data_IF_130485668351
#
_entry.id   IF_130485668351
#
_cell.length_a   1.000
_cell.length_b   1.000
_cell.length_c   1.000
_cell.angle_alpha   90.00
_cell.angle_beta   90.00
_cell.angle_gamma   90.00
#
_symmetry.space_group_name_H-M   'P 1'
#
loop_
_entity.id
_entity.type
_entity.pdbx_description
1 polymer ?
#
# COMPACT_ATOMS: atom_id res chain seq x y z
N UNK A 1 7.87 -4.48 -15.99
CA UNK A 1 5.91 -4.49 -16.05
C UNK A 1 5.75 -3.15 -15.98
N UNK A 2 4.63 -2.41 -15.70
CA UNK A 2 4.86 -1.61 -15.87
C UNK A 2 3.54 -0.98 -14.76
N UNK A 3 3.29 0.41 -14.15
CA UNK A 3 2.51 0.72 -13.17
C UNK A 3 0.86 0.70 -13.70
N UNK A 4 0.45 0.64 -14.81
CA UNK A 4 -0.75 0.20 -15.19
C UNK A 4 -1.25 -1.16 -15.12
N UNK A 5 0.03 -2.46 -15.09
CA UNK A 5 -0.38 -3.31 -14.82
C UNK A 5 -0.28 -3.68 -13.15
N UNK A 6 0.50 -2.78 -12.51
CA UNK A 6 0.41 -2.94 -10.96
C UNK A 6 -1.07 -1.73 -10.78
N UNK A 7 -1.98 -1.39 -10.86
CA UNK A 7 -3.16 -0.85 -11.12
C UNK A 7 -3.97 -2.07 -11.30
N UNK A 8 -3.95 -2.65 -12.64
CA UNK A 8 -5.05 -3.34 -12.80
C UNK A 8 -5.00 -4.81 -12.27
N UNK A 9 -3.26 -5.19 -11.39
CA UNK A 9 -3.33 -6.25 -10.50
C UNK A 9 -4.16 -6.02 -9.23
N UNK A 10 -3.96 -4.36 -8.46
CA UNK A 10 -4.51 -3.97 -7.29
C UNK A 10 -6.26 -3.60 -7.54
N UNK A 11 -6.25 -3.60 -8.58
CA UNK A 11 -8.19 -3.37 -8.95
C UNK A 11 -8.55 -4.78 -8.98
N UNK A 12 -8.41 -5.75 -9.23
CA UNK A 12 -8.61 -7.28 -8.60
C UNK A 12 -9.03 -7.34 -7.46
N UNK A 13 -8.24 -6.76 -6.42
CA UNK A 13 -8.55 -7.15 -4.98
C UNK A 13 -9.78 -6.24 -3.97
N UNK A 14 -10.08 -5.14 -4.93
CA UNK A 14 -11.68 -4.36 -4.76
C UNK A 14 -12.74 -5.41 -4.24
N UNK A 15 -13.15 -5.12 -3.03
CA UNK A 15 -14.05 -5.93 -2.12
C UNK A 15 -13.79 -6.70 -1.06
N UNK A 16 -12.03 -7.11 -1.36
CA UNK A 16 -11.55 -8.35 -0.65
C UNK A 16 -11.68 -7.67 0.89
N UNK A 17 -12.13 -8.86 1.64
CA UNK A 17 -12.79 -8.44 3.32
C UNK A 17 -11.44 -7.40 3.83
N UNK A 18 -11.28 -6.61 4.98
CA UNK A 18 -10.27 -5.94 5.69
C UNK A 18 -10.16 -7.35 6.88
N UNK A 19 -9.27 -8.23 6.71
CA UNK A 19 -8.80 -9.22 7.78
C UNK A 19 -7.49 -9.00 8.25
N UNK A 20 -7.28 -8.59 9.09
CA UNK A 20 -6.20 -8.24 9.98
C UNK A 20 -4.33 -9.30 9.55
N UNK A 21 -3.39 -8.78 9.60
CA UNK A 21 -2.38 -10.23 8.50
C UNK A 21 -2.89 -11.20 7.91
N UNK A 22 -3.90 -11.03 6.96
CA UNK A 22 -4.46 -11.73 5.81
C UNK A 22 -3.55 -11.18 4.43
N UNK A 23 -3.71 -12.27 3.26
CA UNK A 23 -3.24 -11.66 2.20
C UNK A 23 -3.61 -12.44 1.13
N UNK A 24 -4.95 -12.46 1.38
CA UNK A 24 -5.31 -13.64 -0.17
C UNK A 24 -7.00 -12.63 -0.28
N UNK A 25 -6.52 -12.76 -2.00
CA UNK A 25 -7.74 -11.83 -2.93
C UNK A 25 -9.08 -12.24 -2.85
N UNK A 26 -10.10 -11.51 -2.69
CA UNK A 26 -11.69 -11.79 -2.46
C UNK A 26 -11.98 -12.67 -0.92
N UNK A 27 -10.48 -13.08 -0.38
CA UNK A 27 -11.07 -13.46 0.91
C UNK A 27 -10.74 -12.67 2.71
N UNK A 28 -9.63 -11.99 1.97
CA UNK A 28 -9.24 -11.27 3.61
C UNK A 28 -7.68 -11.18 3.52
N UNK A 29 -7.39 -9.40 3.48
CA UNK A 29 -6.36 -8.65 3.42
C UNK A 29 -6.58 -6.82 4.71
N UNK A 30 -4.92 -6.91 4.82
CA UNK A 30 -5.67 -5.68 5.32
C UNK A 30 -4.56 -4.45 4.36
N UNK A 31 -3.40 -3.43 4.84
CA UNK A 31 -2.93 -2.63 3.87
C UNK A 31 -1.67 -3.79 3.55
N UNK A 32 -0.93 -4.08 4.72
CA UNK A 32 0.10 -4.71 3.89
C UNK A 32 -0.18 -6.00 3.40
N UNK A 33 -1.02 -6.20 4.05
CA UNK A 33 -1.80 -7.50 2.98
C UNK A 33 -2.01 -7.57 1.38
N UNK A 34 -2.71 -6.52 1.15
CA UNK A 34 -2.83 -6.32 0.02
C UNK A 34 -1.78 -5.93 -0.65
N UNK A 35 -0.63 -4.78 -0.16
CA UNK A 35 0.76 -4.84 -0.56
C UNK A 35 1.50 -6.30 -1.07
N UNK A 36 1.21 -7.26 0.01
CA UNK A 36 2.14 -8.38 -0.51
C UNK A 36 1.32 -9.61 -1.28
N UNK A 37 0.17 -8.91 -1.55
CA UNK A 37 -0.73 -9.71 -2.70
C UNK A 37 -0.10 -9.41 -4.08
N UNK A 38 -0.40 -7.59 -4.09
CA UNK A 38 -0.08 -7.34 -5.75
C UNK A 38 1.39 -8.02 -5.93
N UNK A 39 2.59 -7.89 -4.61
CA UNK A 39 3.77 -7.78 -5.09
C UNK A 39 3.64 -9.88 -5.57
N UNK A 40 2.78 -10.30 -4.98
CA UNK A 40 3.15 -11.89 -5.60
C UNK A 40 2.52 -12.35 -6.56
N UNK A 41 2.03 -11.64 -7.41
CA UNK A 41 1.27 -11.33 -8.82
C UNK A 41 2.27 -10.66 -9.97
N UNK A 42 2.90 -9.74 -9.29
CA UNK A 42 3.73 -9.00 -10.00
C UNK A 42 4.82 -9.34 -10.09
N UNK A 43 5.80 -9.71 -9.22
CA UNK A 43 6.69 -10.21 -8.97
C UNK A 43 7.52 -11.46 -8.56
N UNK A 44 6.63 -12.27 -8.06
CA UNK A 44 6.49 -13.29 -7.48
C UNK A 44 6.97 -13.70 -6.01
N UNK A 45 7.53 -14.63 -5.58
CA UNK A 45 8.15 -14.87 -3.76
C UNK A 45 7.96 -13.47 -2.82
N UNK A 46 7.46 -12.97 -2.01
CA UNK A 46 7.76 -12.21 -0.98
C UNK A 46 8.90 -12.11 -0.46
N UNK A 47 10.06 -11.07 -0.05
CA UNK A 47 11.67 -10.95 -0.45
C UNK A 47 11.73 -11.60 1.25
N UNK A 48 10.60 -11.13 1.62
CA UNK A 48 11.06 -11.55 3.94
C UNK A 48 9.39 -12.25 4.27
N UNK A 49 9.62 -12.94 5.11
CA UNK A 49 8.46 -13.36 6.28
C UNK A 49 8.41 -12.37 6.72
N UNK A 50 6.78 -11.74 6.65
CA UNK A 50 6.67 -10.91 7.84
C UNK A 50 6.23 -11.28 9.00
N UNK A 51 6.95 -10.75 10.21
CA UNK A 51 6.40 -10.87 11.40
C UNK A 51 5.21 -11.09 12.14
N UNK A 52 4.43 -11.31 12.81
CA UNK A 52 3.18 -11.05 13.24
C UNK A 52 3.14 -9.87 14.07
N UNK A 53 2.46 -8.52 13.40
CA UNK A 53 2.38 -7.59 14.16
C UNK A 53 0.94 -6.73 14.61
N UNK A 54 1.01 -6.24 15.46
CA UNK A 54 -0.23 -5.81 16.17
C UNK A 54 -1.22 -4.42 15.69
N UNK A 55 -2.24 -4.23 15.60
CA UNK A 55 -2.99 -3.35 14.53
C UNK A 55 -2.62 -1.75 15.05
N UNK A 56 -1.86 -1.80 16.06
CA UNK A 56 -1.29 -0.36 16.70
C UNK A 56 0.14 -0.14 15.96
N UNK A 57 0.84 -1.18 15.17
CA UNK A 57 2.18 -1.15 14.73
C UNK A 57 3.64 -0.29 15.01
N UNK A 58 3.48 -0.88 16.65
CA UNK A 58 4.15 -0.41 17.33
C UNK A 58 4.43 1.54 17.69
N UNK A 59 3.07 1.87 17.12
CA UNK A 59 2.70 2.94 17.99
C UNK A 59 3.77 3.81 18.89
N UNK A 60 3.44 2.43 20.33
CA UNK A 60 3.89 3.32 21.85
C UNK A 60 5.59 3.38 21.77
N UNK A 61 6.76 2.85 20.98
CA UNK A 61 7.78 2.99 20.81
C UNK A 61 8.17 4.02 19.48
N UNK A 62 6.96 4.26 19.06
CA UNK A 62 7.43 5.39 17.89
C UNK A 62 8.28 4.71 16.72
N UNK A 63 8.59 3.41 16.25
CA UNK A 63 9.05 2.71 15.76
C UNK A 63 8.31 2.44 14.47
N UNK A 64 9.18 3.71 12.82
CA UNK A 64 8.91 3.13 11.90
C UNK A 64 8.64 1.73 11.08
N UNK A 65 8.70 0.86 11.63
CA UNK A 65 8.83 -0.47 10.70
C UNK A 65 8.45 -0.83 9.34
N UNK A 66 7.60 -0.08 9.32
CA UNK A 66 6.70 -0.20 8.00
C UNK A 66 7.72 0.41 7.01
N UNK A 67 8.06 1.78 7.21
CA UNK A 67 9.06 2.80 6.65
C UNK A 67 10.35 1.94 6.64
N UNK A 68 10.85 1.55 7.46
CA UNK A 68 12.34 0.41 7.59
C UNK A 68 12.04 -0.62 6.25
N UNK A 69 10.91 -1.29 6.18
CA UNK A 69 10.94 -2.22 5.18
C UNK A 69 10.31 -2.12 4.09
N UNK A 70 9.65 -0.79 3.80
CA UNK A 70 9.47 -0.63 2.52
C UNK A 70 10.85 0.37 1.90
N UNK A 71 11.70 0.76 2.63
CA UNK A 71 13.05 1.04 1.90
C UNK A 71 14.06 0.12 1.83
N UNK A 72 13.74 -0.54 2.66
CA UNK A 72 14.84 -2.05 2.22
C UNK A 72 14.05 -2.88 0.29
N UNK A 73 12.89 -2.87 0.69
CA UNK A 73 12.66 -3.72 -0.49
C UNK A 73 11.94 -3.30 -1.86
N UNK A 74 11.33 -1.80 -1.71
CA UNK A 74 11.35 -0.82 -2.68
C UNK A 74 11.65 0.05 -3.49
N UNK A 75 11.67 1.03 -4.11
CA UNK A 75 12.72 2.06 -4.54
C UNK A 75 11.82 3.31 -4.50
N UNK A 76 12.32 4.15 -4.40
CA UNK A 76 11.99 5.66 -4.10
C UNK A 76 11.29 5.73 -5.67
N UNK A 77 9.92 6.72 -5.49
CA UNK A 77 9.29 7.21 -6.69
C UNK A 77 9.94 8.42 -7.10
N UNK A 78 9.82 8.56 -8.22
CA UNK A 78 10.21 9.86 -9.03
C UNK A 78 9.37 11.43 -8.20
N UNK A 79 9.36 12.14 -8.49
CA UNK A 79 8.59 13.74 -8.33
C UNK A 79 7.77 13.79 -8.36
N UNK A 80 6.97 13.20 -9.45
CA UNK A 80 5.54 13.25 -9.71
C UNK A 80 4.75 12.12 -9.41
N UNK A 81 3.76 12.06 -8.75
CA UNK A 81 2.57 10.82 -8.89
C UNK A 81 2.40 10.42 -10.06
N UNK A 82 2.67 9.06 -10.38
CA UNK A 82 2.62 8.14 -11.26
C UNK A 82 1.24 6.55 -10.90
N UNK A 83 0.91 6.19 -11.50
CA UNK A 83 -0.74 4.71 -11.77
C UNK A 83 0.86 4.13 -10.99
N UNK A 84 0.61 3.29 -9.90
CA UNK A 84 0.97 1.93 -9.43
C UNK A 84 2.30 2.74 -8.49
N UNK A 85 2.59 4.07 -8.08
CA UNK A 85 3.50 4.22 -6.83
C UNK A 85 2.44 3.52 -5.67
N UNK A 86 3.73 2.80 -4.53
CA UNK A 86 2.85 2.77 -3.26
C UNK A 86 3.04 4.02 -2.57
N UNK A 87 2.09 4.20 -1.93
CA UNK A 87 2.09 5.00 -0.91
C UNK A 87 1.79 4.85 0.20
N UNK A 88 2.89 5.59 0.84
CA UNK A 88 3.13 5.53 2.64
C UNK A 88 2.23 6.62 3.20
N UNK A 89 1.63 5.98 3.80
CA UNK A 89 1.13 7.42 4.54
C UNK A 89 1.35 7.32 6.33
N UNK A 90 1.12 8.75 6.90
CA UNK A 90 1.30 9.03 8.48
C UNK A 90 -0.36 9.38 8.45
N UNK A 91 -1.47 8.42 9.20
CA UNK A 91 -2.71 8.75 9.42
C UNK A 91 -2.92 10.14 10.10
N UNK A 92 -2.52 10.22 11.30
CA UNK A 92 -2.04 11.51 12.46
C UNK A 92 -1.04 12.35 12.75
N UNK A 93 -0.64 12.92 12.67
CA UNK A 93 0.62 14.03 13.01
C UNK A 93 1.23 13.27 14.22
N UNK A 94 2.44 13.11 14.89
CA UNK A 94 3.17 12.36 15.48
C UNK A 94 2.83 10.90 15.51
N UNK A 95 1.89 10.46 14.66
CA UNK A 95 2.30 9.07 14.54
C UNK A 95 3.19 8.33 13.91
N UNK A 96 3.26 6.97 13.69
CA UNK A 96 4.42 6.34 12.97
C UNK A 96 2.93 6.44 11.54
N UNK A 97 3.92 6.49 10.37
CA UNK A 97 3.13 6.07 9.52
C UNK A 97 3.62 4.10 9.04
N UNK A 98 2.09 4.44 8.77
CA UNK A 98 1.93 2.57 8.85
C UNK A 98 0.51 2.11 8.12
N UNK A 99 0.11 3.33 6.91
CA UNK A 99 -1.18 2.56 5.94
C UNK A 99 -0.58 3.24 4.66
N UNK A 100 -0.67 2.12 3.92
CA UNK A 100 -0.19 2.00 2.42
C UNK A 100 -1.34 1.98 1.41
N UNK A 101 -1.11 1.84 0.82
CA UNK A 101 -2.02 2.51 -0.73
C UNK A 101 -1.71 2.36 -2.21
N UNK A 102 -1.64 2.01 -3.21
CA UNK A 102 -1.58 1.81 -4.50
C UNK A 102 -2.05 3.18 -4.93
N UNK A 103 -1.61 4.10 -5.81
CA UNK A 103 -1.98 5.27 -6.58
C UNK A 103 -2.06 4.94 -8.14
N UNK A 104 -3.22 5.50 -8.53
CA UNK A 104 -4.12 5.18 -9.32
C UNK A 104 -4.62 6.41 -10.15
N UNK A 105 -5.45 6.04 -11.49
CA UNK A 105 -5.94 7.28 -12.05
C UNK A 105 -7.53 6.97 -12.95
N UNK A 106 -8.66 7.69 -12.98
CA UNK A 106 -9.89 7.76 -13.34
C UNK A 106 -9.63 8.70 -14.09
N UNK A 107 -10.73 9.05 -15.12
CA UNK A 107 -10.91 10.16 -16.02
C UNK A 107 -11.28 11.55 -14.79
N UNK A 108 -11.99 11.30 -13.94
CA UNK A 108 -11.77 12.73 -12.87
C UNK A 108 -10.73 12.90 -12.06
N UNK A 109 -9.83 11.95 -12.14
CA UNK A 109 -8.33 12.26 -11.05
C UNK A 109 -7.61 11.18 -10.45
N UNK A 110 -6.85 11.52 -9.55
CA UNK A 110 -6.13 10.33 -8.96
C UNK A 110 -7.19 9.95 -7.54
N UNK A 111 -6.82 8.59 -7.21
CA UNK A 111 -6.95 7.54 -6.72
C UNK A 111 -6.35 7.13 -6.23
N UNK A 112 -6.46 6.39 -4.71
CA UNK A 112 -6.18 5.36 -3.96
C UNK A 112 -7.00 4.14 -3.97
N UNK A 113 -6.08 2.81 -4.21
CA UNK A 113 -6.49 1.72 -3.76
C UNK A 113 -6.17 0.98 -2.31
N UNK A 114 -6.76 1.19 -1.60
CA UNK A 114 -5.89 0.91 -0.70
C UNK A 114 -6.48 -0.58 0.51
N UNK A 115 -6.63 -0.73 1.18
CA UNK A 115 -7.22 -1.55 2.76
C UNK A 115 -8.12 -0.76 3.25
N UNK A 116 -9.38 -1.23 3.85
CA UNK A 116 -9.44 0.37 4.93
C UNK A 116 -10.23 -0.75 5.83
N UNK A 117 -9.99 -0.42 7.27
CA UNK A 117 -10.29 -1.47 8.64
C UNK A 117 -12.13 -1.20 8.32
N UNK A 118 -12.82 -1.76 8.60
CA UNK A 118 -14.33 -1.93 8.85
C UNK A 118 -15.22 -1.67 7.29
N UNK A 119 -14.24 -1.98 5.95
CA UNK A 119 -14.12 -1.63 4.83
C UNK A 119 -14.09 -2.70 3.91
N UNK A 120 -12.69 -3.00 3.58
CA UNK A 120 -11.99 -4.18 3.08
C UNK A 120 -11.17 -2.89 2.25
N UNK A 121 -10.92 -3.67 0.99
CA UNK A 121 -9.92 -3.29 -0.38
C UNK A 121 -10.87 -2.55 -1.07
N UNK A 122 -10.74 -1.00 -1.65
CA UNK A 122 -11.64 -0.15 -1.66
C UNK A 122 -10.71 1.02 -2.75
N UNK A 123 -11.16 1.85 -3.84
CA UNK A 123 -10.74 2.46 -4.33
C UNK A 123 -11.33 3.82 -4.07
N UNK A 124 -10.31 4.82 -4.09
CA UNK A 124 -11.53 6.19 -3.33
C UNK A 124 -10.25 7.36 -3.90
N UNK A 125 -11.12 8.56 -4.19
CA UNK A 125 -10.49 10.10 -4.98
C UNK A 125 -9.21 10.04 -4.02
N UNK A 126 -7.67 10.06 -4.04
CA UNK A 126 -7.18 10.79 -3.63
C UNK A 126 -6.88 12.55 -3.33
N UNK A 127 -8.09 12.81 -2.24
CA UNK A 127 -7.95 14.02 -1.98
C UNK A 127 -7.03 14.66 -1.09
N UNK A 128 -7.18 16.19 -1.58
CA UNK A 128 -6.09 16.74 -1.08
C UNK A 128 -5.82 16.50 0.54
N UNK A 129 -6.46 16.31 1.42
CA UNK A 129 -6.59 16.11 2.53
C UNK A 129 -6.16 14.40 2.91
N UNK A 130 -6.02 13.58 1.62
CA UNK A 130 -5.19 12.43 1.71
C UNK A 130 -4.08 12.37 1.09
N UNK A 131 -3.48 13.19 0.23
CA UNK A 131 -2.26 13.43 -0.05
C UNK A 131 -1.41 14.47 0.26
N UNK A 132 -1.81 15.43 1.59
CA UNK A 132 -0.98 15.58 2.48
C UNK A 132 -0.30 14.68 4.09
N UNK A 133 -1.19 13.40 3.52
CA UNK A 133 -0.57 12.43 4.77
C UNK A 133 0.39 11.24 4.18
N UNK A 134 0.49 11.98 3.02
CA UNK A 134 1.40 10.87 2.49
C UNK A 134 3.35 11.28 2.81
N UNK A 135 3.81 10.22 3.37
CA UNK A 135 5.36 10.45 4.14
C UNK A 135 5.84 10.16 3.15
N UNK A 136 5.69 9.20 2.18
CA UNK A 136 6.95 8.42 0.87
C UNK A 136 6.56 7.58 -0.02
N UNK A 137 7.17 7.56 -1.39
CA UNK A 137 5.95 6.99 -2.16
C UNK A 137 6.96 6.43 -2.85
N UNK A 138 6.63 5.19 -3.17
CA UNK A 138 7.77 3.98 -3.91
C UNK A 138 7.17 2.99 -4.50
N UNK A 139 7.93 2.44 -5.77
CA UNK A 139 7.66 1.58 -6.32
C UNK A 139 8.49 0.17 -6.64
N UNK A 140 7.48 -0.62 -6.71
CA UNK A 140 8.30 -2.09 -7.13
C UNK A 140 9.59 -2.01 -8.03
N UNK A 141 10.31 -3.00 -7.35
CA UNK A 141 11.59 -3.19 -7.98
C UNK A 141 11.78 -4.09 -9.53
N UNK A 142 11.07 -3.63 -10.13
CA UNK A 142 11.12 -4.38 -11.32
C UNK A 142 12.57 -4.68 -12.30
N UNK A 143 12.90 -5.65 -12.48
CA UNK A 143 14.37 -5.86 -13.06
C UNK A 143 13.86 -5.42 -14.74
N UNK A 144 14.60 -4.37 -15.25
CA UNK A 144 14.39 -3.88 -16.79
C UNK A 144 14.13 -5.04 -17.88
#
# INVERSE_FOLDING_TARGET
>A
MSGAQVVAEARRWLGTPYVHQASVCGVGCDCLGLLRGVWRDVLGPEPEKVPSYTRDWSEASGREALWEAAFRWLLPAGPALSDGDILLFRMREGAVAKHLGFAASHATGPTVIHAYTGHGVVESPLSAAWSRRIVARFRFPFEG
#
